data_IF_390193801631
#
_entry.id   IF_390193801631
#
_cell.length_a   1.000
_cell.length_b   1.000
_cell.length_c   1.000
_cell.angle_alpha   90.00
_cell.angle_beta   90.00
_cell.angle_gamma   90.00
#
_symmetry.space_group_name_H-M   'P 1'
#
loop_
_entity.id
_entity.type
_entity.pdbx_description
1 polymer ?
#
# COMPACT_ATOMS: atom_id res chain seq x y z
N UNK A 1 -15.94 -2.14 -9.77
CA UNK A 1 -15.18 -1.20 -10.08
C UNK A 1 -16.02 -0.03 -10.70
N UNK A 2 -17.13 -0.18 -11.28
CA UNK A 2 -17.20 1.43 -11.81
C UNK A 2 -17.52 2.70 -10.96
N UNK A 3 -18.26 1.88 -9.47
CA UNK A 3 -18.75 2.49 -8.54
C UNK A 3 -17.49 2.95 -7.91
N UNK A 4 -16.21 2.32 -7.38
CA UNK A 4 -15.13 2.86 -7.10
C UNK A 4 -14.47 3.53 -7.84
N UNK A 5 -14.65 3.85 -9.25
CA UNK A 5 -14.19 4.51 -10.19
C UNK A 5 -14.87 5.79 -9.99
N UNK A 6 -15.91 5.95 -9.83
CA UNK A 6 -16.75 7.49 -9.77
C UNK A 6 -16.17 7.95 -8.69
N UNK A 7 -16.44 7.06 -7.46
CA UNK A 7 -16.34 7.90 -6.17
C UNK A 7 -14.82 8.37 -5.95
N UNK A 8 -13.59 7.58 -6.61
CA UNK A 8 -12.22 8.16 -6.72
C UNK A 8 -12.16 9.68 -7.24
N UNK A 9 -13.11 9.52 -8.31
CA UNK A 9 -13.13 10.82 -9.16
C UNK A 9 -13.62 11.90 -8.09
N UNK A 10 -14.68 11.63 -7.90
CA UNK A 10 -15.69 12.72 -7.48
C UNK A 10 -14.53 12.94 -5.94
N UNK A 11 -14.05 12.25 -5.32
CA UNK A 11 -13.40 12.38 -3.89
C UNK A 11 -12.15 13.16 -4.44
N UNK A 12 -11.04 12.66 -5.40
CA UNK A 12 -10.02 13.55 -5.81
C UNK A 12 -10.70 15.28 -5.97
N UNK A 13 -11.44 15.44 -7.02
CA UNK A 13 -12.27 17.05 -6.85
C UNK A 13 -12.44 17.66 -6.34
N UNK A 14 -12.88 17.01 -4.66
CA UNK A 14 -12.81 17.94 -3.69
C UNK A 14 -11.72 18.26 -2.93
N UNK A 15 -10.52 17.65 -3.68
CA UNK A 15 -9.90 17.98 -2.51
C UNK A 15 -8.07 17.87 -3.52
N UNK A 16 -7.81 19.44 -3.72
CA UNK A 16 -7.12 19.85 -4.87
C UNK A 16 -5.64 19.49 -4.45
N UNK A 17 -5.20 18.64 -3.49
CA UNK A 17 -3.43 18.06 -3.45
C UNK A 17 -3.89 16.91 -4.05
N UNK A 18 -5.25 15.91 -4.57
CA UNK A 18 -5.09 14.77 -5.45
C UNK A 18 -5.33 15.33 -6.74
N UNK A 19 -5.31 16.69 -7.50
CA UNK A 19 -5.99 16.86 -8.76
C UNK A 19 -4.69 15.95 -9.74
N UNK A 20 -3.58 16.08 -9.65
CA UNK A 20 -2.46 15.15 -10.71
C UNK A 20 -2.92 13.76 -10.49
N UNK A 21 -3.56 13.28 -9.70
CA UNK A 21 -4.29 11.48 -9.93
C UNK A 21 -5.19 11.36 -10.81
N UNK A 22 -6.29 12.25 -11.24
CA UNK A 22 -7.52 12.82 -11.97
C UNK A 22 -7.27 11.95 -13.11
N UNK A 23 -5.87 12.03 -14.13
CA UNK A 23 -5.73 11.44 -14.99
C UNK A 23 -5.31 10.40 -14.69
N UNK A 24 -4.40 10.14 -13.75
CA UNK A 24 -3.83 8.77 -13.53
C UNK A 24 -5.06 7.42 -12.67
N UNK A 25 -6.14 7.79 -12.60
CA UNK A 25 -7.00 7.04 -11.69
C UNK A 25 -7.32 5.79 -12.18
N UNK A 26 -7.18 5.59 -13.51
CA UNK A 26 -7.80 4.49 -14.34
C UNK A 26 -6.45 3.17 -13.87
N UNK A 27 -5.04 3.89 -13.45
CA UNK A 27 -4.01 2.78 -13.14
C UNK A 27 -4.30 2.72 -11.42
N UNK A 28 -4.58 3.64 -10.71
CA UNK A 28 -4.80 3.18 -9.13
C UNK A 28 -5.94 2.77 -8.91
N UNK A 29 -7.07 2.93 -9.55
CA UNK A 29 -8.66 2.14 -9.22
C UNK A 29 -8.50 0.46 -9.30
N UNK A 30 -7.74 0.07 -9.83
CA UNK A 30 -7.72 -1.60 -10.22
C UNK A 30 -7.13 -2.34 -9.00
N UNK A 31 -5.95 -1.62 -8.77
CA UNK A 31 -4.82 -2.28 -7.76
C UNK A 31 -5.52 -2.18 -6.62
N UNK A 32 -6.00 -1.01 -6.30
CA UNK A 32 -6.70 -0.40 -4.79
C UNK A 32 -7.91 -1.33 -4.99
N UNK A 33 -8.92 -1.64 -5.47
CA UNK A 33 -9.64 -2.34 -5.75
C UNK A 33 -9.74 -3.76 -5.30
N UNK A 34 -8.60 -4.38 -5.40
CA UNK A 34 -8.13 -5.50 -4.58
C UNK A 34 -7.35 -5.45 -3.80
N UNK A 35 -6.47 -4.52 -3.41
CA UNK A 35 -6.21 -4.17 -2.15
C UNK A 35 -6.85 -3.62 -0.83
N UNK A 36 -8.02 -3.00 -1.12
CA UNK A 36 -9.16 -2.64 -0.02
C UNK A 36 -9.95 -4.43 0.10
N UNK A 37 -10.25 -5.12 -1.16
CA UNK A 37 -11.17 -6.20 -0.75
C UNK A 37 -10.33 -7.12 0.44
N UNK A 38 -9.31 -7.17 -0.09
CA UNK A 38 -7.88 -8.22 0.81
C UNK A 38 -7.96 -7.22 2.14
N UNK A 39 -8.15 -6.52 2.24
CA UNK A 39 -8.14 -5.83 4.00
C UNK A 39 -9.78 -5.42 4.69
N UNK A 40 -10.54 -5.69 3.69
CA UNK A 40 -11.69 -5.66 4.36
C UNK A 40 -12.08 -7.44 4.17
N UNK A 41 -11.75 -8.66 3.99
CA UNK A 41 -11.49 -9.72 3.97
C UNK A 41 -10.57 -10.08 5.49
N UNK A 42 -9.74 -9.22 5.35
CA UNK A 42 -9.01 -9.31 7.11
C UNK A 42 -8.01 -9.67 6.83
N UNK A 43 -6.94 -9.80 5.56
CA UNK A 43 -5.50 -9.80 5.14
C UNK A 43 -4.85 -8.59 5.94
N UNK A 44 -3.81 -9.00 6.78
CA UNK A 44 -2.80 -8.95 7.77
C UNK A 44 -2.17 -7.61 6.33
N UNK A 45 -1.23 -6.63 6.43
CA UNK A 45 -0.92 -5.87 5.43
C UNK A 45 0.63 -5.69 6.01
N UNK A 46 1.61 -6.22 5.36
CA UNK A 46 2.99 -6.00 5.63
C UNK A 46 3.27 -4.87 5.14
N UNK A 47 3.93 -3.56 5.67
CA UNK A 47 4.21 -2.39 4.79
C UNK A 47 5.56 -2.78 4.47
N UNK A 48 6.34 -2.62 3.37
CA UNK A 48 7.75 -2.35 3.12
C UNK A 48 8.06 -1.88 2.41
N UNK A 49 9.20 -1.11 2.75
CA UNK A 49 10.09 0.47 1.77
C UNK A 49 11.41 0.24 1.30
N UNK A 50 11.48 0.88 0.60
CA UNK A 50 13.19 1.33 0.71
C UNK A 50 13.37 1.98 1.59
N UNK A 51 15.24 2.31 1.56
CA UNK A 51 15.78 2.95 2.94
C UNK A 51 14.98 4.44 3.25
N UNK A 52 14.82 5.00 1.73
CA UNK A 52 14.42 6.97 1.58
C UNK A 52 13.11 6.79 2.17
N UNK A 53 12.44 6.09 2.03
CA UNK A 53 10.93 5.95 2.56
C UNK A 53 10.66 5.17 3.67
N UNK A 54 11.55 4.84 4.53
CA UNK A 54 11.52 4.52 5.62
C UNK A 54 10.57 4.44 6.73
N UNK A 55 10.83 6.39 6.73
CA UNK A 55 9.61 7.08 7.63
C UNK A 55 8.29 6.73 7.14
N UNK A 56 8.35 6.30 5.87
CA UNK A 56 6.58 6.43 5.15
C UNK A 56 5.88 4.68 6.15
N UNK A 57 6.44 4.00 6.31
CA UNK A 57 5.69 3.04 7.18
C UNK A 57 5.47 3.18 8.20
N UNK A 58 6.39 3.75 9.12
CA UNK A 58 5.45 4.71 10.91
C UNK A 58 4.44 5.32 10.40
N UNK A 59 4.72 6.15 9.57
CA UNK A 59 3.32 7.42 9.20
C UNK A 59 2.22 6.25 8.68
N UNK A 60 2.10 5.33 7.87
CA UNK A 60 1.31 4.64 7.27
C UNK A 60 0.75 3.44 8.61
N UNK A 61 1.51 3.25 9.82
CA UNK A 61 0.89 2.39 10.81
C UNK A 61 -0.07 3.72 12.25
N UNK A 62 0.44 4.50 12.40
CA UNK A 62 0.38 5.41 13.09
C UNK A 62 -1.10 6.21 12.60
N UNK A 63 -1.27 6.28 11.24
CA UNK A 63 -2.30 7.08 10.40
C UNK A 63 -3.51 6.49 10.39
N UNK A 64 -3.23 4.87 9.75
CA UNK A 64 -4.40 4.17 9.68
C UNK A 64 -4.92 3.93 10.90
N UNK A 65 -4.30 3.63 11.98
CA UNK A 65 -5.35 3.35 13.05
C UNK A 65 -5.54 4.14 14.22
N UNK A 66 -5.37 5.39 14.02
CA UNK A 66 -5.83 6.32 14.45
C UNK A 66 -6.91 6.57 15.63
N UNK A 67 -7.00 6.44 16.73
CA UNK A 67 -8.71 6.18 17.59
C UNK A 67 -9.78 7.09 16.99
N UNK A 68 -9.86 8.09 16.55
CA UNK A 68 -10.83 9.16 15.76
C UNK A 68 -11.55 8.86 14.60
N UNK A 69 -10.74 7.89 14.13
CA UNK A 69 -11.68 7.17 12.57
C UNK A 69 -12.62 6.70 12.76
N UNK A 70 -13.28 6.26 14.43
CA UNK A 70 -14.67 5.50 14.51
C UNK A 70 -14.94 4.41 13.89
N UNK A 71 -13.35 3.11 13.33
CA UNK A 71 -13.61 2.26 12.69
C UNK A 71 -12.82 1.32 13.36
N UNK A 72 -12.70 -0.15 13.51
CA UNK A 72 -12.22 -1.14 14.29
C UNK A 72 -10.76 -0.84 13.51
N UNK A 73 -9.89 -1.42 14.71
CA UNK A 73 -8.36 -1.43 13.72
C UNK A 73 -7.70 -2.39 13.32
N UNK A 74 -7.39 -1.74 11.91
CA UNK A 74 -6.71 -2.78 10.91
C UNK A 74 -5.44 -3.67 10.86
N UNK A 75 -5.17 -4.66 10.35
CA UNK A 75 -3.89 -5.32 11.20
C UNK A 75 -2.64 -4.94 9.75
N UNK A 76 -2.33 -4.00 9.93
CA UNK A 76 -1.29 -2.84 9.30
C UNK A 76 0.13 -2.97 10.11
N UNK A 77 0.84 -3.40 9.88
CA UNK A 77 2.01 -3.89 10.63
C UNK A 77 3.18 -3.47 9.60
N UNK A 78 4.31 -2.25 10.33
CA UNK A 78 5.04 -1.87 9.53
C UNK A 78 6.24 -3.81 9.78
N UNK A 79 6.78 -3.87 8.50
CA UNK A 79 7.93 -4.85 8.16
C UNK A 79 8.92 -4.79 9.36
N UNK A 80 9.28 -3.52 9.39
CA UNK A 80 10.46 -3.81 10.50
C UNK A 80 10.36 -3.80 11.77
N UNK A 81 9.03 -4.02 12.69
CA UNK A 81 8.52 -4.74 13.48
C UNK A 81 8.59 -5.89 13.28
N UNK A 82 8.39 -6.57 12.42
CA UNK A 82 8.23 -8.26 12.41
C UNK A 82 9.20 -9.06 12.05
N UNK A 83 10.22 -7.96 11.47
CA UNK A 83 11.13 -8.24 10.09
C UNK A 83 12.55 -7.55 10.51
N UNK A 84 12.74 -7.14 12.05
CA UNK A 84 14.11 -6.65 12.20
C UNK A 84 15.15 -6.53 11.87
N UNK A 85 15.43 -7.23 11.15
CA UNK A 85 16.86 -7.60 10.42
C UNK A 85 16.32 -8.40 8.90
N UNK A 86 15.25 -7.69 8.26
CA UNK A 86 15.50 -7.77 6.92
C UNK A 86 15.91 -6.60 6.23
N UNK A 87 17.05 -6.65 5.41
CA UNK A 87 17.42 -5.84 4.97
C UNK A 87 17.81 -6.04 3.50
N UNK A 88 17.88 -4.78 2.77
CA UNK A 88 17.73 -5.03 1.03
C UNK A 88 18.93 -5.88 0.48
N UNK A 89 20.12 -6.47 1.69
CA UNK A 89 21.21 -7.28 1.25
C UNK A 89 21.15 -8.67 1.56
N UNK A 90 19.83 -8.87 2.34
CA UNK A 90 19.59 -10.12 2.66
C UNK A 90 19.22 -11.50 1.89
N UNK A 91 19.56 -12.55 2.50
CA UNK A 91 19.36 -14.04 1.04
C UNK A 91 18.21 -14.48 0.86
N UNK A 92 18.39 -14.70 -0.15
CA UNK A 92 16.62 -15.40 -0.50
C UNK A 92 16.03 -16.19 0.71
N UNK A 93 16.97 -17.30 1.13
CA UNK A 93 16.60 -18.58 1.95
C UNK A 93 16.23 -17.52 3.44
N UNK A 94 16.22 -16.72 3.82
CA UNK A 94 16.34 -15.64 4.83
C UNK A 94 14.57 -15.13 4.66
N UNK A 95 13.87 -14.66 3.36
CA UNK A 95 13.02 -14.16 2.94
C UNK A 95 11.65 -15.49 2.67
N UNK A 96 11.95 -16.29 2.50
CA UNK A 96 11.38 -17.54 2.47
C UNK A 96 11.01 -17.89 4.13
N UNK A 97 11.80 -18.36 4.89
CA UNK A 97 11.99 -18.24 6.31
C UNK A 97 10.85 -17.59 6.93
N UNK A 98 10.69 -16.21 6.42
CA UNK A 98 9.56 -14.74 6.77
C UNK A 98 8.36 -15.75 6.46
N UNK A 99 8.41 -16.00 4.85
CA UNK A 99 7.05 -16.33 4.23
C UNK A 99 6.33 -16.94 4.77
N UNK A 100 7.43 -18.59 5.29
CA UNK A 100 6.73 -19.55 6.10
C UNK A 100 6.13 -20.02 7.63
N UNK A 101 6.49 -18.48 7.87
CA UNK A 101 6.33 -18.12 9.06
C UNK A 101 4.96 -17.43 9.20
N UNK A 102 4.72 -16.45 8.45
CA UNK A 102 3.73 -15.57 7.97
C UNK A 102 2.51 -16.62 7.66
N UNK A 103 2.61 -17.83 6.71
CA UNK A 103 1.56 -18.76 6.44
C UNK A 103 1.05 -19.64 7.52
N UNK A 104 2.65 -19.78 8.89
CA UNK A 104 1.45 -20.13 10.34
C UNK A 104 0.91 -19.16 11.50
N UNK A 105 1.25 -18.25 10.75
CA UNK A 105 0.77 -17.29 11.86
C UNK A 105 -0.52 -16.32 11.44
N UNK A 106 -0.59 -16.24 9.79
CA UNK A 106 -1.53 -14.98 8.97
C UNK A 106 -2.37 -15.79 8.75
N UNK A 107 -3.80 -15.60 8.65
CA UNK A 107 -5.14 -16.85 7.49
C UNK A 107 -4.52 -16.15 6.30
N UNK A 108 -4.37 -15.05 6.17
CA UNK A 108 -4.14 -14.11 4.94
C UNK A 108 -3.31 -12.90 4.80
N UNK A 109 -2.25 -12.39 4.26
CA UNK A 109 -1.84 -11.28 4.11
C UNK A 109 -1.27 -10.59 3.16
N UNK A 110 -1.21 -9.72 2.98
CA UNK A 110 -0.66 -8.74 1.56
C UNK A 110 0.46 -7.69 1.72
N UNK A 111 1.71 -7.85 0.91
CA UNK A 111 3.02 -7.23 1.28
C UNK A 111 2.67 -6.00 0.07
N UNK A 112 2.78 -4.73 1.29
CA UNK A 112 2.76 -3.58 0.15
C UNK A 112 4.14 -3.07 0.09
N UNK A 113 4.62 -3.04 -0.83
CA UNK A 113 5.76 -2.19 -1.36
C UNK A 113 6.10 -0.67 -1.51
N UNK A 114 6.34 0.14 -0.91
CA UNK A 114 6.67 1.47 -1.50
C UNK A 114 7.95 1.95 -1.54
N UNK A 115 8.97 2.03 -2.82
CA UNK A 115 10.42 2.71 -2.76
C UNK A 115 10.24 2.32 -4.57
N UNK A 116 11.81 2.37 -4.48
CA UNK A 116 12.40 1.80 -5.92
C UNK A 116 12.44 0.69 -6.31
N UNK A 117 12.03 0.83 -7.69
CA UNK A 117 12.47 -0.65 -7.96
C UNK A 117 13.86 -1.55 -8.26
N UNK A 118 14.49 -0.73 -8.25
CA UNK A 118 16.11 -1.33 -7.94
C UNK A 118 16.91 -1.54 -6.39
N UNK A 119 15.68 -2.49 -5.74
CA UNK A 119 15.94 -2.93 -4.02
C UNK A 119 15.29 -4.42 -4.08
N UNK A 120 16.11 -5.28 -3.25
CA UNK A 120 15.66 -6.79 -2.96
C UNK A 120 14.83 -6.79 -2.41
N UNK A 121 13.82 -6.04 -1.70
CA UNK A 121 12.84 -5.47 -0.72
C UNK A 121 11.16 -5.61 -2.17
N UNK A 122 11.65 -5.17 -3.14
CA UNK A 122 10.96 -4.52 -4.15
C UNK A 122 10.83 -6.49 -4.73
N UNK A 123 12.28 -6.96 -5.44
CA UNK A 123 12.03 -8.23 -6.05
C UNK A 123 10.85 -9.27 -5.15
N UNK A 124 11.50 -9.15 -3.69
CA UNK A 124 10.79 -9.98 -2.66
C UNK A 124 9.34 -9.49 -3.04
N UNK A 125 8.78 -8.66 -2.90
CA UNK A 125 7.01 -8.06 -3.03
C UNK A 125 6.45 -8.45 -4.16
N UNK A 126 7.06 -8.53 -5.22
CA UNK A 126 7.16 -8.24 -6.45
C UNK A 126 7.06 -10.06 -7.10
N UNK A 127 7.03 -10.90 -5.67
CA UNK A 127 7.39 -12.33 -6.02
C UNK A 127 5.88 -13.09 -5.44
N UNK A 128 5.01 -12.16 -4.37
CA UNK A 128 4.19 -12.78 -3.62
C UNK A 128 3.07 -12.75 -4.19
N UNK A 129 2.54 -13.48 -4.12
CA UNK A 129 1.33 -13.71 -5.27
C UNK A 129 0.10 -12.66 -4.73
N UNK A 130 -0.25 -12.25 -3.21
CA UNK A 130 -0.96 -11.35 -3.02
C UNK A 130 0.14 -9.35 -2.26
N UNK A 131 0.12 -9.28 -3.47
CA UNK A 131 1.10 -7.92 -3.16
C UNK A 131 -0.17 -6.40 -3.69
N UNK A 132 0.67 -5.46 -3.67
CA UNK A 132 0.11 -4.33 -3.37
C UNK A 132 1.47 -3.42 -3.54
N UNK A 133 1.86 -2.96 -5.05
CA UNK A 133 3.06 -2.01 -5.27
C UNK A 133 3.32 -0.57 -5.46
N UNK A 134 3.52 -0.24 -5.06
CA UNK A 134 4.10 1.49 -5.83
C UNK A 134 5.35 1.49 -5.73
N UNK A 135 6.02 1.29 -7.14
CA UNK A 135 7.56 1.29 -7.71
C UNK A 135 7.81 2.73 -8.00
N UNK A 136 9.19 3.17 -7.49
CA UNK A 136 9.24 4.05 -8.38
C UNK A 136 10.37 3.74 -9.58
N UNK A 137 10.71 4.83 -10.93
CA UNK A 137 11.31 4.73 -11.93
C UNK A 137 11.29 3.54 -12.74
N UNK A 138 10.09 2.38 -12.55
CA UNK A 138 9.86 1.29 -13.80
C UNK A 138 8.67 1.05 -13.44
N UNK A 139 8.24 0.62 -14.41
CA UNK A 139 6.86 0.28 -14.68
C UNK A 139 6.49 -1.00 -14.83
N UNK A 140 5.84 -1.27 -13.97
CA UNK A 140 5.53 -2.63 -13.14
C UNK A 140 4.15 -3.51 -13.55
N UNK A 141 3.79 -4.44 -14.08
CA UNK A 141 2.07 -4.77 -14.09
C UNK A 141 1.09 -4.93 -13.02
N UNK A 142 0.41 -4.18 -13.01
CA UNK A 142 -0.14 -4.44 -11.75
C UNK A 142 0.44 -3.48 -9.99
N UNK A 143 0.72 -2.48 -10.36
CA UNK A 143 1.44 -1.32 -9.58
C UNK A 143 1.37 0.02 -9.74
N UNK A 144 1.74 0.26 -8.83
CA UNK A 144 1.07 1.99 -8.71
C UNK A 144 2.78 2.43 -9.27
N UNK A 145 2.96 3.51 -10.70
CA UNK A 145 4.72 3.85 -10.66
C UNK A 145 4.84 5.43 -10.29
N UNK A 146 5.52 5.71 -9.73
CA UNK A 146 5.73 7.18 -9.17
C UNK A 146 7.43 7.31 -9.91
N UNK A 147 8.14 8.61 -9.68
CA UNK A 147 9.08 8.74 -9.97
C UNK A 147 10.21 9.36 -8.68
N UNK A 148 11.05 8.60 -8.91
CA UNK A 148 11.53 8.83 -7.59
C UNK A 148 12.46 10.31 -7.53
N UNK A 149 12.42 10.87 -8.55
CA UNK A 149 13.36 12.23 -8.74
C UNK A 149 12.16 13.40 -8.80
N UNK A 150 10.95 13.43 -8.56
CA UNK A 150 9.67 14.17 -8.32
C UNK A 150 9.98 14.97 -6.64
N UNK A 151 10.13 16.59 -7.10
CA UNK A 151 10.29 17.11 -6.12
C UNK A 151 9.26 17.33 -4.99
N UNK A 152 8.34 16.64 -6.01
CA UNK A 152 6.67 16.65 -4.93
C UNK A 152 6.39 15.63 -4.65
N UNK A 153 7.60 14.14 -4.37
CA UNK A 153 7.35 12.96 -4.37
C UNK A 153 6.24 12.59 -2.80
N UNK A 154 7.24 13.33 -1.99
CA UNK A 154 6.74 13.28 -0.63
C UNK A 154 5.10 13.69 -0.54
N UNK A 155 4.72 14.67 -0.86
CA UNK A 155 3.21 15.08 -0.87
C UNK A 155 2.48 13.64 -1.93
N UNK A 156 2.80 13.43 -2.83
CA UNK A 156 1.93 12.48 -3.50
C UNK A 156 1.83 11.75 -2.87
N UNK A 157 2.71 10.80 -2.13
CA UNK A 157 3.06 9.58 -1.27
C UNK A 157 1.85 9.89 -0.22
N UNK A 158 1.71 10.72 0.46
CA UNK A 158 1.36 11.21 1.90
C UNK A 158 -0.44 11.80 1.05
N UNK A 159 -0.71 12.12 0.15
CA UNK A 159 -1.94 12.28 -0.91
C UNK A 159 -2.61 11.25 -1.32
N UNK A 160 -1.68 9.64 -1.40
CA UNK A 160 -2.20 8.78 -2.40
C UNK A 160 -2.70 7.90 -0.95
N UNK A 161 -1.95 7.78 0.42
CA UNK A 161 -2.26 7.51 1.61
C UNK A 161 -3.28 8.46 2.09
N UNK A 162 -3.88 9.29 1.82
CA UNK A 162 -4.62 10.15 2.19
C UNK A 162 -5.98 9.41 1.42
N UNK A 163 -6.18 9.17 0.08
CA UNK A 163 -6.73 8.53 -0.67
C UNK A 163 -7.48 7.41 -0.56
N UNK A 164 -6.15 6.35 -0.30
CA UNK A 164 -6.22 5.58 0.16
C UNK A 164 -7.24 5.16 1.36
N UNK A 165 -6.68 5.59 2.66
CA UNK A 165 -7.42 5.90 3.68
C UNK A 165 -8.75 6.36 3.80
N UNK A 166 -9.09 6.86 2.92
CA UNK A 166 -10.83 7.28 2.50
C UNK A 166 -11.58 6.31 1.93
N UNK A 167 -11.17 5.56 0.98
CA UNK A 167 -11.40 4.69 -0.07
C UNK A 167 -11.51 3.40 1.29
N UNK A 168 -10.92 3.07 2.40
CA UNK A 168 -11.08 1.70 3.16
C UNK A 168 -12.31 2.43 3.86
N UNK A 169 -12.17 3.88 4.34
CA UNK A 169 -13.62 4.19 5.11
C UNK A 169 -14.67 3.92 4.37
N UNK A 170 -15.09 4.41 3.44
CA UNK A 170 -16.05 4.44 2.32
C UNK A 170 -16.68 2.95 2.25
N UNK A 171 -15.69 1.97 1.53
CA UNK A 171 -15.77 0.63 1.73
C UNK A 171 -16.66 0.31 3.02
N UNK A 172 -15.53 0.30 3.89
CA UNK A 172 -15.95 -0.44 5.31
C UNK A 172 -17.82 0.10 6.10
N UNK A 173 -17.75 1.53 5.16
CA UNK A 173 -19.24 1.82 6.36
C UNK A 173 -20.04 1.69 4.84
N UNK A 174 -19.92 0.81 3.69
CA UNK A 174 -20.58 0.03 3.01
C UNK A 174 -21.49 1.69 1.71
N UNK A 175 -20.61 2.73 1.67
CA UNK A 175 -21.12 4.14 0.90
C UNK A 175 -20.42 3.71 -0.62
N UNK A 176 -19.52 2.56 -0.48
CA UNK A 176 -19.24 1.47 -2.08
C UNK A 176 -18.98 0.57 -2.03
N UNK A 177 -19.02 -0.45 -3.03
CA UNK A 177 -18.51 -1.84 -3.41
C UNK A 177 -17.14 -1.89 -4.35
N UNK A 178 -16.62 -2.74 -3.62
CA UNK A 178 -15.24 -3.22 -4.04
C UNK A 178 -15.26 -4.50 -4.68
#
# INVERSE_FOLDING_TARGET
MTELLKWTLDTIRDDSELAWLEERRFEWVPIVNSFVDNVINGSAVFIVTDKDRSWLEEYIVKSINKPIKNRPYLPFFSSKGMLPNIYADAKQEVFSSYTNMLDIVCNSYVFWYIGRHDNKLADFAKKQDDNFLWIFDEQWQNSFSLRSTDENLDMKLLSLIKLLDKTIDAVMFGEISV
#
